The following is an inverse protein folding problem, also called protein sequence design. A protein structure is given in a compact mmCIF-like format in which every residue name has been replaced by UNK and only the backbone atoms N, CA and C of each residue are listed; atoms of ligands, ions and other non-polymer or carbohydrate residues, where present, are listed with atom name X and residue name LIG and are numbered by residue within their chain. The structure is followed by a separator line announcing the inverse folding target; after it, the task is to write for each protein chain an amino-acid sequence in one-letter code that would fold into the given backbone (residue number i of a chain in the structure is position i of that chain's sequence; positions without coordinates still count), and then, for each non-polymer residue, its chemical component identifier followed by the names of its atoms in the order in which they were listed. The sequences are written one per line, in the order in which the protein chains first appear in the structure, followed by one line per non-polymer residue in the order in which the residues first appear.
data_IF_422669515641
#
_entry.id   IF_422669515641
#
_cell.length_a   1.000
_cell.length_b   1.000
_cell.length_c   1.000
_cell.angle_alpha   90.00
_cell.angle_beta   90.00
_cell.angle_gamma   90.00
#
_symmetry.space_group_name_H-M   'P 1'
#
loop_
_entity.id
_entity.type
_entity.pdbx_description
1 polymer ?
#
# COMPACT_ATOMS: atom_id res chain seq x y z
N UNK A 1 -8.02 -18.22 2.37
CA UNK A 1 -7.23 -17.56 2.81
C UNK A 1 -5.81 -17.37 2.91
N UNK A 2 -5.24 -16.23 2.62
CA UNK A 2 -3.77 -16.20 2.61
C UNK A 2 -3.40 -14.90 3.35
N UNK A 3 -2.01 -14.54 3.64
CA UNK A 3 -1.28 -13.57 4.26
C UNK A 3 -0.12 -13.22 3.76
N UNK A 4 1.02 -12.59 4.23
CA UNK A 4 1.91 -12.04 4.07
C UNK A 4 3.18 -13.16 3.44
N UNK A 5 3.21 -14.00 4.45
CA UNK A 5 4.08 -15.59 4.03
C UNK A 5 3.85 -15.85 2.40
N UNK A 6 2.97 -16.28 2.21
CA UNK A 6 2.68 -16.29 0.19
C UNK A 6 3.57 -15.19 -0.60
N UNK A 7 3.96 -14.03 -0.14
CA UNK A 7 4.97 -13.15 -0.63
C UNK A 7 6.42 -12.94 -0.54
N UNK A 8 7.03 -13.95 0.26
CA UNK A 8 7.82 -13.25 0.84
C UNK A 8 8.78 -14.03 -0.30
N UNK A 9 8.84 -15.23 -0.82
CA UNK A 9 9.07 -15.62 -2.05
C UNK A 9 9.17 -14.34 -3.05
N UNK A 10 8.45 -14.50 -3.38
CA UNK A 10 8.51 -12.96 -4.37
C UNK A 10 9.38 -11.75 -3.65
N UNK A 11 9.86 -11.82 -2.68
CA UNK A 11 10.58 -10.66 -1.93
C UNK A 11 10.01 -9.54 -1.61
N UNK A 12 8.87 -9.61 -0.75
CA UNK A 12 7.88 -8.70 -0.34
C UNK A 12 8.49 -9.47 0.80
N UNK A 13 9.36 -8.43 2.39
CA UNK A 13 9.01 -9.24 3.45
C UNK A 13 7.85 -9.15 4.19
N UNK A 14 7.87 -9.60 4.74
CA UNK A 14 6.72 -10.37 5.99
C UNK A 14 6.86 -9.36 6.72
N UNK A 15 5.52 -9.04 8.09
CA UNK A 15 5.44 -8.79 8.91
C UNK A 15 6.12 -8.91 10.45
N UNK A 16 6.21 -10.39 10.07
CA UNK A 16 5.99 -10.92 11.59
C UNK A 16 7.70 -12.52 11.74
N UNK A 17 7.89 -12.83 10.67
CA UNK A 17 8.88 -13.91 10.75
C UNK A 17 9.92 -13.39 11.74
N UNK A 18 10.24 -14.66 12.83
CA UNK A 18 11.80 -14.37 13.22
C UNK A 18 12.81 -13.99 12.53
N UNK A 19 13.35 -13.19 13.43
CA UNK A 19 15.11 -13.16 12.55
C UNK A 19 14.47 -11.78 11.05
N UNK A 20 13.35 -12.88 10.15
CA UNK A 20 13.78 -11.65 8.98
C UNK A 20 12.04 -11.06 8.90
N UNK A 21 11.23 -10.70 9.75
CA UNK A 21 10.33 -9.91 9.35
C UNK A 21 10.41 -8.82 10.00
N UNK A 22 9.71 -7.92 9.67
CA UNK A 22 9.81 -6.35 10.01
C UNK A 22 9.70 -5.98 11.48
N UNK A 23 8.62 -6.57 12.12
CA UNK A 23 8.72 -6.36 13.95
C UNK A 23 9.66 -6.84 14.30
N UNK A 24 10.42 -7.64 14.08
CA UNK A 24 11.73 -8.65 14.34
C UNK A 24 12.88 -7.69 14.32
N UNK A 25 13.11 -7.27 13.29
CA UNK A 25 14.03 -6.48 12.50
C UNK A 25 14.42 -4.84 12.60
N UNK A 26 13.01 -4.23 13.19
CA UNK A 26 12.40 -2.68 13.32
C UNK A 26 11.96 -2.63 14.54
N UNK A 27 12.50 -1.67 15.54
CA UNK A 27 11.55 -0.81 16.65
C UNK A 27 10.37 -0.34 15.87
N UNK A 28 10.10 -0.35 14.58
CA UNK A 28 9.11 0.42 13.72
C UNK A 28 7.50 -0.08 13.91
N UNK A 29 6.87 1.21 14.62
CA UNK A 29 5.77 1.02 14.49
C UNK A 29 4.61 1.11 13.34
N UNK A 30 3.40 -0.23 12.91
CA UNK A 30 3.03 0.23 11.92
C UNK A 30 2.36 1.16 11.98
N UNK A 31 1.52 2.30 10.90
CA UNK A 31 0.68 3.56 10.86
C UNK A 31 -0.60 3.67 11.60
N UNK A 32 -0.55 4.35 12.11
CA UNK A 32 -2.48 4.22 12.72
C UNK A 32 -2.96 5.01 11.56
N UNK A 33 -4.30 4.88 11.33
CA UNK A 33 -5.28 5.53 10.80
C UNK A 33 -5.97 7.08 11.31
N UNK A 34 -5.76 7.33 12.71
CA UNK A 34 -6.08 8.48 13.45
C UNK A 34 -5.08 9.06 13.11
N UNK A 35 -3.46 8.94 13.12
CA UNK A 35 -2.36 9.47 13.00
C UNK A 35 -2.69 9.85 11.71
N UNK A 36 -2.84 9.12 10.72
CA UNK A 36 -2.59 9.41 9.12
C UNK A 36 -4.05 10.59 8.86
N UNK A 37 -5.03 10.47 9.34
CA UNK A 37 -6.15 11.19 9.09
C UNK A 37 -5.89 12.81 9.84
N UNK A 38 -5.68 12.47 10.99
CA UNK A 38 -5.19 13.62 11.77
C UNK A 38 -4.07 14.63 11.55
N UNK A 39 -2.92 14.07 11.32
CA UNK A 39 -1.32 14.55 11.25
C UNK A 39 -1.18 14.41 9.94
N UNK A 40 -1.08 16.15 9.35
CA UNK A 40 -0.33 16.05 7.82
C UNK A 40 1.26 15.66 7.79
N UNK A 41 1.84 16.04 9.05
CA UNK A 41 3.14 15.83 8.94
C UNK A 41 3.43 14.23 9.05
N UNK A 42 2.17 13.11 9.62
CA UNK A 42 2.39 11.75 9.31
C UNK A 42 1.90 11.49 7.86
N UNK A 43 1.12 12.00 7.00
CA UNK A 43 0.53 11.75 5.82
C UNK A 43 1.79 12.09 4.88
N UNK A 44 2.60 13.50 5.12
CA UNK A 44 4.12 13.68 4.62
C UNK A 44 4.77 12.59 4.46
N UNK A 45 5.37 12.06 5.77
CA UNK A 45 6.05 10.78 5.70
C UNK A 45 5.57 9.61 5.42
N UNK A 46 4.29 9.52 5.34
CA UNK A 46 4.02 8.43 4.72
C UNK A 46 4.23 8.49 3.35
N UNK A 47 3.01 9.76 2.74
CA UNK A 47 3.45 9.29 1.31
C UNK A 47 5.00 9.94 0.40
N UNK A 48 5.89 10.41 1.31
CA UNK A 48 7.28 10.38 0.90
C UNK A 48 8.15 8.84 0.53
N UNK A 49 7.62 8.38 1.72
CA UNK A 49 8.28 6.61 1.83
C UNK A 49 8.13 5.89 0.93
N UNK A 50 6.54 6.02 0.54
CA UNK A 50 5.76 5.30 -0.13
C UNK A 50 6.51 5.34 -1.65
N UNK A 51 6.19 6.59 -1.98
CA UNK A 51 6.80 6.94 -3.13
C UNK A 51 7.96 6.52 -3.97
N UNK A 52 8.95 7.08 -2.91
CA UNK A 52 10.92 6.16 -3.18
C UNK A 52 10.40 4.68 -3.20
N UNK A 53 9.59 3.88 -2.33
CA UNK A 53 9.28 2.23 -2.59
C UNK A 53 8.01 1.62 -3.48
N UNK A 54 7.29 2.79 -4.38
CA UNK A 54 6.35 2.15 -5.46
C UNK A 54 6.97 1.51 -6.58
N UNK A 55 8.34 2.09 -7.42
CA UNK A 55 8.69 1.50 -8.49
C UNK A 55 8.99 0.15 -8.23
N UNK A 56 9.67 -0.26 -7.38
CA UNK A 56 10.37 -1.53 -6.85
C UNK A 56 9.14 -2.20 -6.09
N UNK A 57 7.90 -1.86 -5.39
CA UNK A 57 6.74 -2.77 -5.23
C UNK A 57 6.28 -2.75 -6.22
N UNK A 58 5.89 -2.15 -7.34
CA UNK A 58 4.49 -2.45 -7.86
C UNK A 58 5.32 -3.47 -9.45
N UNK A 59 6.25 -3.08 -9.38
CA UNK A 59 6.91 -4.49 -10.32
C UNK A 59 7.24 -5.99 -9.70
N UNK A 60 7.12 -6.18 -8.27
CA UNK A 60 7.27 -7.58 -8.09
C UNK A 60 6.55 -8.27 -8.37
N UNK A 61 6.65 -9.62 -9.84
CA UNK A 61 6.23 -10.72 -10.21
C UNK A 61 5.63 -11.54 -8.77
N UNK A 62 4.24 -12.15 -9.19
CA UNK A 62 3.71 -13.51 -8.60
C UNK A 62 5.07 -14.93 -8.35
N UNK A 63 4.82 -15.66 -7.62
CA UNK A 63 5.89 -16.83 -7.72
C UNK A 63 4.92 -18.17 -7.75
N UNK A 64 5.68 -19.50 -7.39
CA UNK A 64 4.96 -20.58 -7.92
C UNK A 64 3.37 -20.52 -7.28
N UNK A 65 3.28 -20.13 -6.00
CA UNK A 65 2.17 -20.32 -4.57
C UNK A 65 0.93 -19.62 -5.26
N UNK A 66 1.25 -18.32 -5.54
CA UNK A 66 0.33 -17.87 -6.67
C UNK A 66 -0.18 -18.22 -7.49
N UNK A 67 0.71 -18.76 -8.49
CA UNK A 67 0.00 -19.35 -10.18
C UNK A 67 -0.44 -20.51 -9.68
N UNK A 68 -0.11 -21.40 -8.53
CA UNK A 68 -1.02 -22.14 -8.56
C UNK A 68 -2.13 -22.37 -7.89
N UNK A 69 -2.38 -21.19 -7.12
CA UNK A 69 -3.67 -21.06 -6.08
C UNK A 69 -4.76 -20.54 -7.62
N UNK A 70 -3.77 -19.65 -8.55
CA UNK A 70 -4.67 -19.22 -9.71
C UNK A 70 -5.56 -20.47 -11.17
N UNK A 71 -4.54 -21.55 -10.86
CA UNK A 71 -4.90 -22.86 -11.36
C UNK A 71 -5.58 -23.15 -10.72
N UNK A 72 -5.87 -23.77 -9.30
CA UNK A 72 -6.70 -24.32 -9.02
C UNK A 72 -8.36 -23.64 -9.23
N UNK A 73 -8.21 -22.46 -9.22
CA UNK A 73 -9.42 -21.51 -9.09
C UNK A 73 -10.10 -21.34 -10.44
N UNK A 74 -9.31 -21.76 -11.71
CA UNK A 74 -9.55 -22.32 -12.98
C UNK A 74 -10.12 -23.43 -13.03
N UNK A 75 -9.56 -24.36 -12.25
CA UNK A 75 -10.13 -26.03 -12.95
C UNK A 75 -11.26 -26.07 -11.50
N UNK A 76 -11.77 -25.36 -11.02
CA UNK A 76 -12.61 -25.58 -10.11
C UNK A 76 -12.39 -26.01 -8.46
N UNK A 77 -11.38 -26.22 -8.68
CA UNK A 77 -10.82 -26.55 -7.04
C UNK A 77 -10.80 -25.55 -5.69
N UNK A 78 -10.84 -24.07 -6.14
CA UNK A 78 -11.27 -23.33 -5.10
C UNK A 78 -11.99 -22.45 -5.82
N UNK A 79 -13.12 -21.76 -4.84
CA UNK A 79 -14.41 -20.94 -5.19
C UNK A 79 -13.49 -19.46 -5.81
N UNK A 80 -12.35 -19.45 -4.58
CA UNK A 80 -11.67 -17.72 -4.92
C UNK A 80 -10.41 -17.71 -3.57
N UNK A 81 -10.04 -16.85 -3.54
CA UNK A 81 -8.91 -16.06 -2.78
C UNK A 81 -9.58 -15.01 -2.02
N UNK A 82 -9.55 -15.60 -0.49
CA UNK A 82 -9.50 -14.66 0.25
C UNK A 82 -7.99 -14.31 0.65
N UNK A 83 -7.25 -12.58 0.50
CA UNK A 83 -6.44 -12.63 0.73
C UNK A 83 -6.13 -11.15 1.77
N UNK A 84 -5.09 -10.99 3.18
CA UNK A 84 -4.72 -10.13 3.72
C UNK A 84 -3.55 -9.03 3.46
N UNK A 85 -3.34 -9.47 1.75
CA UNK A 85 -2.44 -9.03 1.28
C UNK A 85 -3.04 -7.78 0.76
N UNK A 86 -1.90 -6.75 0.40
CA UNK A 86 -2.15 -5.78 -0.54
C UNK A 86 -1.18 -5.59 -1.66
N UNK A 87 -0.99 -6.20 -1.52
CA UNK A 87 0.42 -6.29 -3.22
C UNK A 87 0.16 -6.78 -4.83
N UNK A 88 -1.46 -7.29 -5.09
CA UNK A 88 -2.29 -7.58 -5.77
C UNK A 88 -1.44 -8.64 -6.48
N UNK A 89 -0.58 -9.55 -6.04
CA UNK A 89 0.50 -10.92 -6.72
C UNK A 89 -1.11 -11.67 -7.27
N UNK A 90 -1.78 -11.84 -6.47
CA UNK A 90 -3.22 -13.36 -6.99
C UNK A 90 -3.56 -12.49 -8.03
N UNK A 91 -3.73 -11.25 -8.23
CA UNK A 91 -4.89 -10.97 -9.49
C UNK A 91 -3.17 -10.93 -10.61
N UNK A 92 -1.83 -10.23 -10.40
CA UNK A 92 -1.00 -10.50 -11.21
C UNK A 92 -0.51 -11.74 -12.21
N UNK A 93 -0.77 -12.92 -11.02
CA UNK A 93 -0.94 -14.61 -11.01
C UNK A 93 -2.12 -15.01 -11.80
N UNK A 94 -3.01 -14.12 -12.14
CA UNK A 94 -4.42 -14.86 -13.02
C UNK A 94 -5.46 -14.72 -12.33
N UNK A 95 -5.59 -14.99 -11.23
CA UNK A 95 -6.38 -15.17 -9.74
C UNK A 95 -7.85 -14.20 -10.07
N UNK A 96 -8.84 -14.54 -10.30
CA UNK A 96 -10.25 -13.75 -10.80
C UNK A 96 -10.72 -13.42 -9.49
N UNK A 97 -11.43 -14.33 -8.99
CA UNK A 97 -12.31 -14.47 -7.47
C UNK A 97 -11.59 -14.04 -6.61
N UNK A 98 -10.94 -12.82 -6.45
CA UNK A 98 -10.09 -12.29 -4.98
C UNK A 98 -10.83 -11.52 -4.04
N UNK A 99 -10.78 -11.66 -2.81
CA UNK A 99 -11.51 -10.76 -2.01
C UNK A 99 -9.94 -10.30 -1.09
N UNK A 100 -9.75 -8.61 -1.88
CA UNK A 100 -8.79 -7.97 -0.66
C UNK A 100 -8.82 -7.67 0.65
N UNK A 101 -8.96 -8.35 1.36
CA UNK A 101 -9.41 -7.59 3.20
C UNK A 101 -9.22 -6.47 3.33
N UNK A 102 -7.41 -6.08 3.37
CA UNK A 102 -7.19 -5.23 3.83
C UNK A 102 -6.96 -3.48 2.76
N UNK A 103 -8.02 -3.71 1.05
CA UNK A 103 -7.76 -3.37 0.10
C UNK A 103 -6.40 -3.81 -0.87
N UNK A 104 -6.26 -2.38 -1.05
CA UNK A 104 -5.43 -2.67 -2.19
C UNK A 104 -3.98 -1.13 -2.33
N UNK A 105 -2.81 -1.92 -2.33
CA UNK A 105 -1.46 -0.71 -2.13
C UNK A 105 -1.73 -0.10 -3.68
N UNK A 106 -2.11 -0.49 -4.69
CA UNK A 106 -2.41 0.20 -6.16
C UNK A 106 -3.51 1.24 -6.37
N UNK A 107 -4.64 1.70 -5.18
CA UNK A 107 -5.45 2.14 -5.72
C UNK A 107 -5.35 3.33 -4.68
N UNK A 108 -5.80 4.88 -5.07
CA UNK A 108 -5.34 5.87 -3.68
C UNK A 108 -7.13 6.41 -4.13
N UNK A 109 -7.17 6.74 -2.70
CA UNK A 109 -9.15 6.79 -2.56
C UNK A 109 -8.88 8.72 -1.75
N UNK A 110 -10.04 9.37 -2.13
CA UNK A 110 -10.17 10.26 -0.74
C UNK A 110 -10.49 9.82 0.40
N UNK A 111 -9.78 10.79 1.63
CA UNK A 111 -10.48 10.52 2.68
C UNK A 111 -11.00 11.38 3.47
N UNK A 112 -11.31 12.35 2.55
CA UNK A 112 -12.03 13.48 2.99
C UNK A 112 -10.95 14.59 3.84
N UNK A 113 -11.56 15.97 4.09
CA UNK A 113 -10.67 16.93 5.10
C UNK A 113 -10.76 16.25 6.29
N UNK A 114 -9.67 17.18 7.11
CA UNK A 114 -10.03 16.67 9.09
C UNK A 114 -11.06 16.96 9.59
N UNK A 115 -11.70 18.06 8.70
CA UNK A 115 -12.79 18.53 9.43
C UNK A 115 -14.27 18.42 9.35
N UNK A 116 -14.67 17.47 8.12
CA UNK A 116 -15.96 17.02 8.02
C UNK A 116 -16.13 15.47 8.05
N UNK A 117 -16.86 15.07 9.29
CA UNK A 117 -17.10 13.62 9.74
C UNK A 117 -16.15 12.80 8.60
N UNK A 118 -15.06 12.69 8.28
CA UNK A 118 -14.10 11.46 7.52
C UNK A 118 -14.87 10.50 5.84
N UNK A 119 -15.56 11.57 5.33
CA UNK A 119 -16.07 11.06 4.50
C UNK A 119 -15.43 11.57 3.39
N UNK A 120 -14.69 10.69 2.55
CA UNK A 120 -13.87 11.59 1.06
C UNK A 120 -15.38 11.22 -0.21
N UNK A 121 -15.11 12.29 -1.12
CA UNK A 121 -15.84 12.12 -1.92
C UNK A 121 -15.36 10.43 -2.68
N UNK A 122 -15.92 10.09 -3.96
CA UNK A 122 -16.05 9.33 -4.68
C UNK A 122 -14.57 8.83 -5.36
N UNK A 123 -14.03 10.10 -5.42
CA UNK A 123 -12.53 10.25 -6.18
C UNK A 123 -11.51 8.93 -5.59
N UNK A 124 -11.14 8.33 -6.75
CA UNK A 124 -10.03 7.17 -7.05
C UNK A 124 -8.94 7.58 -8.11
N UNK A 125 -8.05 7.14 -7.76
CA UNK A 125 -6.86 6.65 -8.95
C UNK A 125 -6.25 5.72 -8.83
N UNK A 126 -5.50 5.16 -10.05
CA UNK A 126 -4.62 3.90 -9.77
C UNK A 126 -3.35 4.69 -9.38
N UNK A 127 -2.37 3.67 -8.55
CA UNK A 127 -1.59 4.24 -7.92
C UNK A 127 -0.05 4.70 -8.90
N UNK A 128 0.04 3.99 -10.22
CA UNK A 128 0.61 4.60 -11.05
C UNK A 128 0.34 5.78 -11.64
N UNK A 129 -0.79 6.03 -12.01
CA UNK A 129 -1.31 7.34 -12.38
C UNK A 129 -0.93 8.23 -10.82
N UNK A 130 -1.14 8.48 -9.73
CA UNK A 130 -0.24 8.80 -8.35
C UNK A 130 0.60 9.40 -8.81
N UNK A 131 1.55 8.31 -8.65
CA UNK A 131 3.00 7.71 -9.32
C UNK A 131 3.28 9.31 -9.89
N UNK A 132 2.75 9.45 -11.12
CA UNK A 132 3.36 10.44 -12.16
C UNK A 132 3.38 12.06 -11.43
N UNK A 133 1.60 12.22 -10.63
CA UNK A 133 1.39 13.47 -10.44
C UNK A 133 2.78 13.59 -9.20
N UNK A 134 3.06 12.45 -8.57
CA UNK A 134 3.88 13.13 -6.85
C UNK A 134 5.26 12.84 -8.24
N UNK A 135 5.61 12.99 -9.58
CA UNK A 135 6.84 12.70 -9.73
C UNK A 135 7.51 14.37 -10.21
N UNK A 136 6.31 14.84 -11.06
CA UNK A 136 5.75 16.43 -11.56
C UNK A 136 6.01 17.17 -10.31
N UNK A 137 5.74 17.03 -8.97
CA UNK A 137 5.23 17.99 -7.64
C UNK A 137 6.70 17.63 -6.72
N UNK A 138 7.19 16.47 -7.06
CA UNK A 138 8.80 16.39 -6.43
C UNK A 138 9.59 15.94 -7.43
N UNK A 139 10.62 16.71 -8.00
CA UNK A 139 11.56 16.74 -9.50
C UNK A 139 12.76 16.49 -8.71
N UNK A 140 13.33 17.00 -7.05
CA UNK A 140 13.87 16.94 -6.86
C UNK A 140 14.34 15.61 -5.12
N UNK A 141 13.10 14.83 -5.86
CA UNK A 141 13.35 13.21 -4.50
C UNK A 141 14.41 13.02 -6.06
N UNK A 142 15.48 12.42 -5.25
CA UNK A 142 16.23 11.14 -6.05
C UNK A 142 16.13 9.82 -5.35
N UNK A 143 16.17 9.03 -6.17
CA UNK A 143 16.00 7.43 -5.69
C UNK A 143 17.23 7.06 -5.10
N UNK A 144 17.24 7.29 -3.45
CA UNK A 144 17.62 6.90 -2.74
C UNK A 144 17.78 5.90 -1.67
N UNK A 145 17.09 4.08 -2.27
CA UNK A 145 16.67 3.76 -0.95
C UNK A 145 17.97 2.00 -1.60
N UNK A 146 18.05 2.18 -0.26
CA UNK A 146 18.68 0.86 0.25
C UNK A 146 18.15 -0.21 0.79
N UNK A 147 16.56 -0.40 1.34
CA UNK A 147 15.83 -1.50 1.33
C UNK A 147 13.94 -1.30 1.62
N UNK A 148 13.52 -1.72 1.49
CA UNK A 148 12.05 -1.93 0.83
C UNK A 148 11.00 -2.71 2.41
N UNK A 149 9.95 -2.25 2.44
CA UNK A 149 9.10 -2.81 3.56
C UNK A 149 7.93 -3.72 2.68
N UNK A 150 7.21 -4.49 3.73
CA UNK A 150 6.13 -5.34 3.09
C UNK A 150 4.78 -4.61 2.46
N UNK A 151 4.63 -3.36 2.50
CA UNK A 151 3.71 -2.12 1.96
C UNK A 151 4.30 -1.51 1.35
N UNK A 152 5.56 -1.47 1.01
CA UNK A 152 6.37 -0.63 0.08
C UNK A 152 6.85 0.82 0.47
N UNK A 153 6.55 0.72 1.98
CA UNK A 153 7.42 1.72 2.65
C UNK A 153 9.03 1.51 2.79
N UNK A 154 9.98 2.68 2.76
CA UNK A 154 11.20 2.85 2.85
C UNK A 154 11.79 3.85 4.06
N UNK A 155 13.24 3.73 4.58
CA UNK A 155 13.31 5.22 5.26
C UNK A 155 13.84 6.61 5.07
N UNK A 156 13.50 7.39 5.19
CA UNK A 156 14.38 8.59 4.41
C UNK A 156 14.82 9.73 5.52
N UNK A 157 15.72 10.33 5.09
CA UNK A 157 15.82 11.71 5.65
C UNK A 157 15.07 12.71 6.09
N UNK A 158 14.98 13.47 6.92
CA UNK A 158 13.81 14.23 7.85
C UNK A 158 13.64 15.12 6.33
N UNK A 159 14.95 15.86 5.96
CA UNK A 159 14.71 16.80 4.75
C UNK A 159 13.82 16.34 3.66
N UNK A 160 14.14 15.33 3.06
CA UNK A 160 13.35 14.71 2.02
C UNK A 160 12.07 14.73 2.27
N UNK A 161 11.41 14.78 3.98
CA UNK A 161 10.29 14.62 3.96
C UNK A 161 9.05 15.88 4.05
N UNK A 162 10.31 16.93 4.74
CA UNK A 162 9.45 18.35 5.06
C UNK A 162 9.41 18.93 3.26
N UNK A 163 9.85 18.86 2.48
CA UNK A 163 9.89 19.48 1.15
C UNK A 163 8.86 18.41 1.00
N UNK A 164 8.43 17.32 0.89
CA UNK A 164 7.51 16.65 0.06
C UNK A 164 6.01 17.39 -0.01
N UNK A 165 5.29 17.29 -1.24
CA UNK A 165 4.30 17.75 -1.65
C UNK A 165 3.50 16.59 -2.24
N UNK A 166 2.40 16.42 -1.64
CA UNK A 166 1.11 15.36 -1.91
C UNK A 166 0.12 16.43 -2.42
N UNK A 167 -0.63 15.86 -3.47
CA UNK A 167 -1.45 17.09 -3.39
C UNK A 167 -2.92 16.72 -3.06
N UNK A 168 -3.87 17.70 -3.07
CA UNK A 168 -5.03 17.52 -2.60
C UNK A 168 -5.64 16.46 -3.57
N UNK A 169 -7.35 16.43 -2.85
CA UNK A 169 -8.07 15.04 -3.93
C UNK A 169 -8.70 16.54 -5.45
N UNK A 170 -8.54 16.15 -6.40
CA UNK A 170 -9.05 17.61 -7.21
C UNK A 170 -10.31 17.99 -7.49
N UNK A 171 -11.40 16.63 -6.87
CA UNK A 171 -12.34 17.20 -6.58
C UNK A 171 -13.34 17.63 -5.51
N UNK A 172 -12.70 17.68 -4.75
CA UNK A 172 -13.26 18.20 -2.91
C UNK A 172 -11.94 19.07 -2.27
N UNK A 173 -10.73 18.71 -2.60
CA UNK A 173 -9.04 19.73 -2.15
C UNK A 173 -9.08 18.40 -0.99
N UNK A 174 -9.61 17.53 -0.35
CA UNK A 174 -9.56 16.53 0.70
C UNK A 174 -8.02 15.83 0.84
N UNK A 175 -7.79 14.83 1.70
CA UNK A 175 -6.54 14.52 1.26
C UNK A 175 -6.91 12.87 1.01
N UNK A 176 -5.70 12.37 0.62
CA UNK A 176 -5.85 11.25 -0.26
C UNK A 176 -4.84 10.23 0.58
N UNK A 177 -5.42 8.83 1.10
CA UNK A 177 -4.91 7.90 0.96
C UNK A 177 -4.90 6.44 0.30
N UNK A 178 -3.59 5.68 0.61
CA UNK A 178 -3.50 4.37 -0.43
C UNK A 178 -5.02 4.01 0.11
N UNK A 179 -6.14 2.71 -0.68
CA UNK A 179 -6.80 1.83 -0.29
C UNK A 179 -6.64 0.43 0.87
N UNK A 180 -5.67 1.10 1.55
CA UNK A 180 -5.35 0.44 2.42
C UNK A 180 -6.02 0.37 3.84
N UNK A 181 -6.24 -0.69 4.37
CA UNK A 181 -7.27 -0.63 6.08
C UNK A 181 -5.43 -0.15 6.73
N UNK A 182 -5.31 0.27 7.29
CA UNK A 182 -4.41 1.05 8.78
C UNK A 182 -4.91 0.19 9.69
N UNK A 183 -3.42 0.31 10.80
CA UNK A 183 -4.19 -0.31 11.92
C UNK A 183 -5.23 0.69 12.93
N UNK A 184 -6.01 0.41 13.65
CA UNK A 184 -7.11 1.05 14.08
C UNK A 184 -8.56 1.30 13.15
N UNK A 185 -7.90 1.32 11.66
CA UNK A 185 -9.01 1.02 10.69
C UNK A 185 -9.79 0.13 10.67
N UNK A 186 -11.01 0.21 10.00
CA UNK A 186 -12.53 -0.67 9.58
C UNK A 186 -12.03 -1.64 8.47
N UNK A 187 -12.17 -3.03 8.50
CA UNK A 187 -12.79 -3.80 7.02
C UNK A 187 -13.84 -2.82 6.54
N UNK A 188 -13.76 -2.49 5.15
CA UNK A 188 -14.54 -2.10 4.34
C UNK A 188 -15.91 -3.45 4.67
N UNK A 189 -17.49 -2.90 5.14
CA UNK A 189 -18.52 -3.88 4.67
C UNK A 189 -18.80 -4.16 3.02
N UNK A 190 -19.09 -5.35 2.19
CA UNK A 190 -19.28 -5.80 1.04
C UNK A 190 -20.70 -4.89 0.21
#
# INVERSE_FOLDING_TARGET
LTGAGISTESGIPDYRSEGVGLYARTNHKPIQHGDFIKSEATRKRYWARNYVGWPRFSSIPPNVTHHTLARLEREGRISGIVTQNVDRLHGKAGSKEVVELHGSGFDVICVGRNNERGKGCDYRIDRHDFQRILDQLNPAMEDGSTMMRPDGDVELPQEYVEGFVIPPCPQCGGNLKPEIVFFGDNVPMP
#
